data_IF_943477550431
#
_entry.id   IF_943477550431
#
_cell.length_a   1.000
_cell.length_b   1.000
_cell.length_c   1.000
_cell.angle_alpha   90.00
_cell.angle_beta   90.00
_cell.angle_gamma   90.00
#
_symmetry.space_group_name_H-M   'P 1'
#
loop_
_entity.id
_entity.type
_entity.pdbx_description
1 polymer ?
#
# COMPACT_ATOMS: atom_id res chain seq x y z
N UNK A 1 9.13 15.90 12.05
CA UNK A 1 7.43 16.64 12.73
C UNK A 1 6.22 16.36 11.43
N UNK A 2 5.28 15.83 11.93
CA UNK A 2 4.33 15.92 10.93
C UNK A 2 3.47 17.48 11.13
N UNK A 3 3.26 17.82 9.49
CA UNK A 3 2.87 19.37 9.76
C UNK A 3 1.17 19.30 10.40
N UNK A 4 1.02 19.69 10.84
CA UNK A 4 -0.58 19.84 11.23
C UNK A 4 -1.37 19.92 10.04
N UNK A 5 -2.63 19.34 9.98
CA UNK A 5 -3.78 19.64 8.98
C UNK A 5 -4.25 21.13 9.02
N UNK A 6 -3.92 22.10 7.66
CA UNK A 6 -4.43 23.33 8.05
C UNK A 6 -5.61 23.76 6.90
N UNK A 7 -5.50 23.31 5.81
CA UNK A 7 -6.73 23.81 4.70
C UNK A 7 -7.25 22.47 4.13
N UNK A 8 -8.11 22.60 3.43
CA UNK A 8 -8.78 21.93 2.57
C UNK A 8 -7.65 21.70 1.32
N UNK A 9 -6.85 22.17 0.89
CA UNK A 9 -6.28 22.99 -0.10
C UNK A 9 -5.06 22.34 0.14
N UNK A 10 -4.10 22.79 1.32
CA UNK A 10 -3.56 22.06 1.85
C UNK A 10 -3.36 20.44 1.99
N UNK A 11 -4.47 19.99 2.53
CA UNK A 11 -4.92 18.54 1.84
C UNK A 11 -4.66 17.94 1.26
N UNK A 12 -5.23 18.57 -0.22
CA UNK A 12 -5.42 17.87 -1.30
C UNK A 12 -3.92 18.23 -2.16
N UNK A 13 -2.74 19.08 -1.40
CA UNK A 13 -1.25 18.95 -1.92
C UNK A 13 -0.91 17.92 -1.39
N UNK A 14 -1.26 17.91 -0.13
CA UNK A 14 -0.57 16.62 0.47
C UNK A 14 -0.80 15.36 0.01
N UNK A 15 -1.81 15.27 -0.23
CA UNK A 15 -2.39 13.77 -0.77
C UNK A 15 -1.74 13.85 -1.82
N UNK A 16 -1.59 14.47 -3.29
CA UNK A 16 -0.91 14.94 -4.23
C UNK A 16 0.52 14.45 -4.16
N UNK A 17 1.36 15.28 -3.51
CA UNK A 17 2.90 15.37 -2.49
C UNK A 17 2.65 13.52 -2.55
N UNK A 18 1.81 12.74 -1.70
CA UNK A 18 2.35 11.80 -1.39
C UNK A 18 1.84 10.25 -2.56
N UNK A 19 1.14 10.81 -3.24
CA UNK A 19 0.87 9.34 -4.65
C UNK A 19 2.41 10.18 -5.75
N UNK A 20 2.77 11.30 -5.59
CA UNK A 20 4.11 11.57 -6.31
C UNK A 20 5.12 11.09 -5.89
N UNK A 21 5.67 11.17 -4.51
CA UNK A 21 6.50 10.31 -3.62
C UNK A 21 6.82 8.78 -3.83
N UNK A 22 5.42 7.98 -4.48
CA UNK A 22 5.04 6.39 -4.56
C UNK A 22 5.72 6.06 -5.71
N UNK A 23 7.74 5.44 -5.70
CA UNK A 23 8.05 5.07 -6.12
C UNK A 23 8.32 3.79 -7.55
N UNK A 24 8.76 3.86 -8.52
CA UNK A 24 8.36 2.58 -9.21
C UNK A 24 8.55 1.52 -8.86
N UNK A 25 10.02 1.30 -7.63
CA UNK A 25 10.04 0.27 -7.14
C UNK A 25 8.76 -0.03 -5.89
N UNK A 26 8.38 0.83 -5.50
CA UNK A 26 7.09 0.55 -4.22
C UNK A 26 6.01 -0.28 -5.94
N UNK A 27 5.96 0.29 -6.42
CA UNK A 27 4.58 -0.56 -7.67
C UNK A 27 4.82 -1.92 -7.78
N UNK A 28 6.61 -1.91 -8.14
CA UNK A 28 6.69 -3.48 -8.53
C UNK A 28 7.01 -4.18 -7.47
N UNK A 29 6.99 -4.04 -6.03
CA UNK A 29 6.77 -4.64 -5.03
C UNK A 29 5.68 -4.56 -4.85
N UNK A 30 4.37 -3.76 -4.86
CA UNK A 30 3.15 -4.19 -4.76
C UNK A 30 2.71 -5.19 -5.57
N UNK A 31 3.23 -5.32 -6.83
CA UNK A 31 2.86 -6.05 -7.84
C UNK A 31 3.33 -7.82 -7.13
N UNK A 32 4.17 -8.00 -7.02
CA UNK A 32 5.19 -8.94 -6.47
C UNK A 32 4.33 -9.80 -5.38
N UNK A 33 3.88 -8.97 -4.10
CA UNK A 33 3.13 -9.24 -3.07
C UNK A 33 1.38 -9.07 -3.20
N UNK A 34 1.09 -8.58 -4.18
CA UNK A 34 -0.23 -9.18 -4.45
C UNK A 34 -0.55 -10.62 -5.44
N UNK A 35 0.80 -10.61 -5.94
CA UNK A 35 0.49 -12.48 -6.35
C UNK A 35 1.30 -13.23 -5.40
N UNK A 36 1.99 -13.17 -4.90
CA UNK A 36 2.30 -13.60 -2.91
C UNK A 36 1.27 -14.10 -2.52
N UNK A 37 -0.28 -12.59 -2.39
CA UNK A 37 -1.01 -12.86 -1.50
C UNK A 37 -1.94 -13.75 -1.78
N UNK A 38 -2.44 -13.21 -3.47
CA UNK A 38 -2.99 -14.52 -4.10
C UNK A 38 -2.92 -16.36 -3.85
N UNK A 39 -1.31 -16.26 -4.42
CA UNK A 39 -1.45 -17.73 -4.31
C UNK A 39 -1.57 -18.60 -2.95
N UNK A 40 -1.34 -17.75 -1.77
CA UNK A 40 -1.39 -17.59 -0.05
C UNK A 40 -2.72 -18.34 0.31
N UNK A 41 -3.99 -17.42 -0.23
CA UNK A 41 -5.26 -17.52 -0.51
C UNK A 41 -5.92 -18.77 -0.58
N UNK A 42 -4.99 -18.63 -2.25
CA UNK A 42 -5.87 -20.24 -2.45
C UNK A 42 -5.19 -21.57 -2.00
N UNK A 43 -4.29 -21.79 -1.28
CA UNK A 43 -3.76 -22.78 -0.56
C UNK A 43 -4.51 -22.81 0.73
N UNK A 44 -5.00 -21.61 1.08
CA UNK A 44 -5.68 -21.31 2.44
C UNK A 44 -7.39 -21.87 2.53
N UNK A 45 -7.62 -22.13 1.06
CA UNK A 45 -8.96 -22.37 0.72
C UNK A 45 -9.91 -21.06 1.26
N UNK A 46 -8.90 -19.42 1.19
CA UNK A 46 -9.74 -18.59 1.07
C UNK A 46 -9.71 -18.20 2.61
N UNK A 47 -9.63 -18.80 3.53
CA UNK A 47 -8.84 -18.19 5.07
C UNK A 47 -8.20 -17.03 4.69
N UNK A 48 -7.74 -16.41 6.42
CA UNK A 48 -6.55 -15.60 6.70
C UNK A 48 -5.34 -16.17 7.01
N UNK A 49 -4.88 -15.47 5.92
CA UNK A 49 -3.21 -16.11 5.62
C UNK A 49 -2.05 -14.66 6.53
N UNK A 50 -2.50 -14.02 7.00
CA UNK A 50 -1.34 -12.62 7.19
C UNK A 50 -0.40 -13.30 7.83
N UNK A 51 -0.78 -14.41 8.52
CA UNK A 51 0.28 -15.31 9.36
C UNK A 51 1.20 -16.51 9.06
N UNK A 52 1.38 -16.32 7.51
CA UNK A 52 2.20 -16.98 6.45
C UNK A 52 2.96 -16.43 5.63
N UNK A 53 2.77 -14.96 5.68
CA UNK A 53 3.36 -13.68 4.89
C UNK A 53 4.24 -12.50 5.67
N UNK A 54 4.19 -12.60 6.84
CA UNK A 54 4.67 -11.73 7.49
C UNK A 54 5.75 -12.09 8.65
#
# INVERSE_FOLDING_TARGET
MFEPPTTKENMKQRIRDACASVTSEMLKNVRSNLLLRINTCLQVHGGHFEHLIN
#
